data_IF_181255461899
#
_entry.id   IF_181255461899
#
_cell.length_a   1.000
_cell.length_b   1.000
_cell.length_c   1.000
_cell.angle_alpha   90.00
_cell.angle_beta   90.00
_cell.angle_gamma   90.00
#
_symmetry.space_group_name_H-M   'P 1'
#
loop_
_entity.id
_entity.type
_entity.pdbx_description
1 polymer ?
#
# COMPACT_ATOMS: atom_id res chain seq x y z
N UNK A 1 -1.86 -45.69 6.46
CA UNK A 1 -1.49 -44.99 8.10
C UNK A 1 -1.82 -43.41 7.35
N UNK A 2 -3.10 -42.95 7.96
CA UNK A 2 -3.02 -41.25 7.77
C UNK A 2 -2.65 -40.62 9.07
N UNK A 3 -1.23 -40.10 8.50
CA UNK A 3 -0.68 -39.18 9.80
C UNK A 3 -1.95 -38.34 9.64
N UNK A 4 -2.83 -38.19 11.22
CA UNK A 4 -3.56 -37.23 11.44
C UNK A 4 -3.09 -36.17 12.29
N UNK A 5 -2.97 -35.04 11.06
CA UNK A 5 -2.36 -33.60 11.32
C UNK A 5 -2.92 -33.32 12.90
N UNK A 6 -1.57 -32.83 13.55
CA UNK A 6 -1.94 -32.71 15.46
C UNK A 6 -2.11 -31.06 15.25
N UNK A 7 -2.80 -30.65 14.29
CA UNK A 7 -2.66 -29.16 14.19
C UNK A 7 -4.00 -28.83 15.29
N UNK A 8 -4.78 -29.47 15.77
CA UNK A 8 -5.51 -29.39 16.90
C UNK A 8 -5.87 -30.51 17.59
N UNK A 9 -4.92 -29.57 19.19
CA UNK A 9 -5.27 -30.47 20.21
C UNK A 9 -6.56 -30.21 21.54
N UNK A 10 -7.48 -30.60 21.24
CA UNK A 10 -8.65 -30.22 22.71
C UNK A 10 -8.78 -30.97 23.82
N UNK A 11 -8.40 -30.34 24.64
CA UNK A 11 -8.90 -31.19 26.01
C UNK A 11 -10.32 -30.52 26.77
N UNK A 12 -11.45 -31.47 26.87
CA UNK A 12 -12.48 -31.25 27.74
C UNK A 12 -12.55 -32.00 29.08
N UNK A 13 -13.57 -31.42 30.11
CA UNK A 13 -13.42 -31.83 31.35
C UNK A 13 -14.86 -32.70 31.06
N UNK A 14 -15.44 -33.90 31.44
CA UNK A 14 -16.85 -34.21 31.40
C UNK A 14 -17.24 -33.89 32.60
N UNK A 15 -18.68 -33.30 32.44
CA UNK A 15 -19.55 -32.88 33.66
C UNK A 15 -19.67 -34.15 34.79
N UNK A 16 -19.17 -33.87 35.97
CA UNK A 16 -19.70 -34.97 37.05
C UNK A 16 -18.19 -36.18 37.30
N UNK A 17 -17.06 -35.98 36.08
CA UNK A 17 -16.28 -36.80 36.36
C UNK A 17 -14.69 -35.77 37.11
N UNK A 18 -14.28 -36.19 38.24
CA UNK A 18 -12.63 -35.65 38.56
C UNK A 18 -11.59 -36.11 38.30
N UNK A 19 -11.67 -37.16 37.74
CA UNK A 19 -10.80 -38.12 37.33
C UNK A 19 -10.53 -38.40 36.03
N UNK A 20 -11.51 -37.88 34.91
CA UNK A 20 -11.40 -38.26 33.50
C UNK A 20 -11.64 -36.88 32.56
N UNK A 21 -10.53 -36.79 31.56
CA UNK A 21 -10.92 -35.63 30.20
C UNK A 21 -11.30 -36.49 28.67
N UNK A 22 -11.86 -36.05 27.68
CA UNK A 22 -12.15 -36.18 26.90
C UNK A 22 -11.05 -35.34 26.08
N UNK A 23 -10.19 -36.30 25.13
CA UNK A 23 -8.94 -35.32 24.48
C UNK A 23 -9.02 -35.51 23.02
N UNK A 24 -9.55 -34.27 22.33
CA UNK A 24 -9.95 -34.51 20.46
C UNK A 24 -8.66 -34.28 20.00
N UNK A 25 -8.40 -34.89 18.93
CA UNK A 25 -7.21 -34.57 18.08
C UNK A 25 -7.86 -34.70 16.61
N UNK A 26 -7.51 -33.55 16.02
CA UNK A 26 -8.06 -33.25 14.38
C UNK A 26 -8.80 -32.11 14.12
N UNK A 27 -8.58 -32.23 12.90
CA UNK A 27 -9.66 -31.07 12.40
C UNK A 27 -11.28 -31.68 11.48
N UNK A 28 -12.02 -30.90 11.49
CA UNK A 28 -13.26 -31.19 10.76
C UNK A 28 -13.68 -32.86 10.60
N UNK A 29 -13.91 -33.69 9.46
CA UNK A 29 -14.07 -35.04 9.62
C UNK A 29 -13.19 -36.11 9.94
N UNK A 30 -12.53 -35.47 10.27
CA UNK A 30 -10.98 -35.97 10.78
C UNK A 30 -10.69 -36.54 12.61
N UNK A 31 -11.78 -36.17 12.97
CA UNK A 31 -11.57 -35.74 14.56
C UNK A 31 -11.76 -37.16 15.34
N UNK A 32 -10.66 -37.43 15.78
CA UNK A 32 -10.52 -38.46 16.91
C UNK A 32 -10.69 -38.23 18.07
N UNK A 33 -11.48 -38.64 19.04
CA UNK A 33 -11.51 -38.21 20.45
C UNK A 33 -11.14 -39.40 21.37
N UNK A 34 -10.38 -39.24 22.32
CA UNK A 34 -9.97 -40.18 23.46
C UNK A 34 -10.47 -39.95 24.72
N UNK A 35 -10.56 -40.80 25.68
CA UNK A 35 -10.73 -40.60 27.41
C UNK A 35 -9.56 -40.92 27.94
N UNK A 36 -8.67 -39.68 28.37
CA UNK A 36 -7.43 -39.95 29.74
C UNK A 36 -8.11 -40.16 30.88
N UNK A 37 -7.61 -41.34 31.29
CA UNK A 37 -8.33 -41.65 32.91
C UNK A 37 -7.03 -41.23 33.66
N UNK A 38 -7.42 -40.39 34.90
CA UNK A 38 -6.12 -39.92 35.95
C UNK A 38 -6.26 -41.00 37.06
N UNK A 39 -5.27 -40.86 37.66
CA UNK A 39 -5.20 -41.76 39.32
C UNK A 39 -5.45 -40.79 40.18
N UNK A 40 -5.29 -39.58 40.72
CA UNK A 40 -5.28 -38.82 41.36
C UNK A 40 -6.87 -37.88 40.89
N UNK A 41 -7.48 -36.99 41.82
CA UNK A 41 -8.10 -36.04 41.91
C UNK A 41 -7.43 -35.16 41.07
N UNK A 42 -7.58 -33.77 40.65
CA UNK A 42 -7.06 -32.45 40.14
C UNK A 42 -6.02 -32.85 39.08
N UNK A 43 -5.45 -33.96 38.33
CA UNK A 43 -4.27 -34.27 37.65
C UNK A 43 -5.50 -33.64 36.66
N UNK A 44 -6.75 -33.96 35.98
CA UNK A 44 -7.73 -34.20 34.85
C UNK A 44 -7.90 -32.35 34.76
N UNK A 45 -7.45 -31.69 36.31
CA UNK A 45 -7.91 -30.29 35.92
C UNK A 45 -6.50 -29.12 35.32
N UNK A 46 -5.62 -29.74 35.77
CA UNK A 46 -3.99 -29.45 35.41
C UNK A 46 -3.54 -29.66 34.37
N UNK A 47 -4.20 -31.11 33.58
CA UNK A 47 -3.90 -31.45 32.23
C UNK A 47 -4.32 -30.60 30.56
N UNK A 48 -6.13 -30.41 31.41
CA UNK A 48 -6.77 -29.81 30.69
C UNK A 48 -6.42 -28.09 30.22
N UNK A 49 -6.05 -27.47 32.08
CA UNK A 49 -5.39 -26.26 31.52
C UNK A 49 -3.84 -25.97 31.02
N UNK A 50 -3.66 -27.02 31.23
CA UNK A 50 -2.27 -26.63 30.03
C UNK A 50 -2.58 -27.17 28.79
N UNK A 51 -3.42 -27.84 27.97
CA UNK A 51 -3.54 -27.94 26.88
C UNK A 51 -3.95 -26.58 26.33
N UNK A 52 -5.20 -25.78 26.73
CA UNK A 52 -5.62 -24.42 26.58
C UNK A 52 -4.61 -23.50 26.66
N UNK A 53 -3.64 -24.03 27.84
CA UNK A 53 -2.71 -22.93 27.45
C UNK A 53 -1.27 -23.01 25.92
N UNK A 54 -1.10 -24.05 25.64
CA UNK A 54 -0.96 -24.56 24.85
C UNK A 54 -1.36 -24.31 23.07
N UNK A 55 -2.99 -24.11 23.64
CA UNK A 55 -3.51 -23.85 22.60
C UNK A 55 -3.53 -22.37 22.25
N UNK A 56 -3.64 -21.62 23.25
CA UNK A 56 -3.84 -20.51 23.18
C UNK A 56 -2.70 -19.53 23.00
N UNK A 57 -1.31 -19.97 23.38
CA UNK A 57 -0.17 -19.63 22.91
C UNK A 57 0.09 -20.17 20.95
N UNK A 58 -0.12 -21.34 20.75
CA UNK A 58 -0.59 -21.59 19.59
C UNK A 58 -1.40 -20.67 18.32
N UNK A 59 -2.68 -20.06 19.14
CA UNK A 59 -3.14 -18.80 18.46
C UNK A 59 -2.88 -17.76 18.52
N UNK A 60 -2.26 -17.11 19.25
CA UNK A 60 -1.68 -16.12 19.75
C UNK A 60 -0.33 -15.65 18.48
N UNK A 61 0.68 -16.89 18.25
CA UNK A 61 2.13 -16.79 17.82
C UNK A 61 1.20 -16.81 16.34
N UNK A 62 0.56 -17.72 15.76
CA UNK A 62 -0.51 -17.85 14.06
C UNK A 62 -1.30 -16.38 14.13
N UNK A 63 -1.44 -15.94 14.64
CA UNK A 63 -2.29 -14.63 14.48
C UNK A 63 -1.25 -13.35 14.74
N UNK A 64 -0.08 -13.27 15.24
CA UNK A 64 0.93 -12.47 15.48
C UNK A 64 1.83 -12.63 13.81
N UNK A 65 1.61 -13.66 13.22
CA UNK A 65 2.23 -14.05 12.26
C UNK A 65 1.65 -13.45 11.01
N UNK A 66 0.31 -13.64 10.96
CA UNK A 66 -0.54 -13.40 10.31
C UNK A 66 -0.71 -12.04 10.16
N UNK A 67 -0.41 -11.62 10.90
CA UNK A 67 -1.00 -10.00 10.97
C UNK A 67 0.36 -9.46 11.47
N UNK A 68 1.61 -10.04 10.81
CA UNK A 68 3.04 -9.11 10.55
C UNK A 68 3.37 -9.22 8.77
N UNK A 69 3.20 -10.89 8.19
CA UNK A 69 2.67 -10.82 7.21
C UNK A 69 1.73 -9.87 6.11
N UNK A 70 0.54 -9.59 6.47
CA UNK A 70 0.04 -8.51 6.33
C UNK A 70 -0.15 -7.46 6.32
N UNK A 71 0.97 -6.56 6.99
CA UNK A 71 1.72 -5.40 6.75
C UNK A 71 2.36 -5.77 6.04
N UNK A 72 3.59 -6.74 5.50
CA UNK A 72 4.52 -6.70 4.84
C UNK A 72 3.95 -6.58 3.37
N UNK A 73 3.17 -7.76 3.58
CA UNK A 73 2.03 -7.10 1.82
C UNK A 73 1.99 -6.08 1.49
N UNK A 74 0.75 -5.36 2.97
CA UNK A 74 0.62 -3.96 2.14
C UNK A 74 1.53 -2.92 2.16
N UNK A 75 2.56 -3.01 2.95
CA UNK A 75 3.73 -2.30 2.25
C UNK A 75 4.42 -2.47 1.11
N UNK A 76 4.68 -3.46 0.27
CA UNK A 76 4.86 -4.11 -1.23
C UNK A 76 4.03 -3.16 -1.58
N UNK A 77 2.27 -3.05 -1.71
CA UNK A 77 1.50 -2.89 -2.35
C UNK A 77 1.15 -1.30 -2.01
N UNK A 78 1.57 -0.47 -1.24
CA UNK A 78 1.91 0.73 -1.20
C UNK A 78 3.09 1.35 -1.86
N UNK A 79 4.10 0.52 -1.57
CA UNK A 79 5.44 1.00 -3.04
C UNK A 79 5.16 0.49 -4.03
N UNK A 80 4.46 -0.48 -4.21
CA UNK A 80 3.95 -0.32 -6.00
C UNK A 80 3.16 0.68 -6.51
N UNK A 81 2.32 1.05 -5.56
CA UNK A 81 1.23 2.10 -6.29
C UNK A 81 2.11 3.27 -6.19
N UNK A 82 3.17 3.93 -5.93
CA UNK A 82 3.87 4.98 -5.69
C UNK A 82 4.99 4.97 -6.84
N UNK A 83 5.05 4.33 -7.64
CA UNK A 83 6.10 3.75 -8.69
C UNK A 83 5.11 3.65 -9.95
N UNK A 84 3.34 3.31 -9.82
CA UNK A 84 3.14 3.52 -10.80
C UNK A 84 2.69 4.95 -11.69
N UNK A 85 2.91 4.48 -13.20
CA UNK A 85 3.21 5.89 -13.51
C UNK A 85 1.54 6.20 -13.60
N UNK A 86 1.57 7.67 -13.82
CA UNK A 86 0.42 8.47 -13.87
C UNK A 86 0.43 9.41 -15.09
N UNK A 87 -0.86 9.30 -15.59
CA UNK A 87 -0.87 9.99 -17.40
C UNK A 87 -1.56 11.62 -17.06
N UNK A 88 -1.16 12.64 -16.76
CA UNK A 88 -1.80 13.84 -16.69
C UNK A 88 -1.73 14.33 -18.57
N UNK A 89 -3.23 14.51 -18.71
CA UNK A 89 -3.20 15.22 -19.91
C UNK A 89 -3.39 16.96 -19.86
N UNK A 90 -2.35 17.60 -20.83
CA UNK A 90 -2.36 19.25 -20.20
C UNK A 90 -2.38 19.59 -21.40
N UNK A 91 -3.44 21.03 -20.78
CA UNK A 91 -3.71 21.60 -21.93
C UNK A 91 -3.50 22.81 -22.00
N UNK A 92 -3.05 23.78 -22.49
CA UNK A 92 -2.52 25.36 -22.40
C UNK A 92 -3.71 26.10 -23.67
N UNK A 93 -4.24 26.44 -22.76
CA UNK A 93 -5.50 27.01 -23.73
C UNK A 93 -5.08 28.63 -23.88
N UNK A 94 -4.98 29.45 -22.80
CA UNK A 94 -4.83 31.09 -23.25
C UNK A 94 -3.90 31.60 -21.84
N UNK A 95 -3.24 32.81 -22.58
CA UNK A 95 -3.05 34.13 -21.35
C UNK A 95 -4.10 34.91 -21.61
N UNK A 96 -3.76 35.73 -20.50
CA UNK A 96 -3.91 37.52 -20.81
C UNK A 96 -3.33 38.63 -20.17
N UNK A 97 -3.28 39.83 -20.80
CA UNK A 97 -2.79 40.73 -20.27
C UNK A 97 -1.12 40.81 -20.16
N UNK A 98 -0.45 40.05 -21.23
CA UNK A 98 1.08 39.53 -21.20
C UNK A 98 1.52 41.18 -21.30
N UNK A 99 2.96 41.28 -20.32
CA UNK A 99 3.59 42.53 -21.05
C UNK A 99 4.43 42.66 -21.73
N UNK A 100 4.53 43.62 -22.69
CA UNK A 100 5.31 43.96 -23.60
C UNK A 100 6.75 43.76 -23.32
N UNK A 101 7.47 43.21 -23.65
CA UNK A 101 8.93 42.93 -24.11
C UNK A 101 9.79 43.98 -24.64
N UNK A 102 9.40 44.26 -25.41
CA UNK A 102 9.64 45.48 -26.71
C UNK A 102 9.21 46.93 -26.58
N UNK A 103 10.29 47.40 -26.58
CA UNK A 103 10.11 49.22 -26.88
C UNK A 103 9.16 49.76 -28.31
N UNK A 104 9.17 49.04 -28.88
CA UNK A 104 8.91 48.94 -30.40
C UNK A 104 8.34 47.52 -31.33
N UNK A 105 7.28 47.28 -30.27
CA UNK A 105 6.45 45.90 -31.18
C UNK A 105 6.00 45.23 -30.05
N UNK A 106 4.68 43.90 -30.50
CA UNK A 106 4.31 43.36 -29.41
C UNK A 106 4.85 42.45 -29.39
N UNK A 107 4.83 41.18 -28.12
CA UNK A 107 5.46 40.23 -28.21
C UNK A 107 4.84 39.07 -28.95
N UNK A 108 6.16 38.15 -29.16
CA UNK A 108 5.48 36.92 -29.69
C UNK A 108 5.13 35.80 -28.63
N UNK A 109 4.64 35.57 -27.57
CA UNK A 109 4.20 34.40 -26.53
C UNK A 109 4.30 33.10 -27.06
N UNK A 110 5.14 32.42 -25.98
CA UNK A 110 4.82 30.89 -25.96
C UNK A 110 5.31 30.83 -24.58
N UNK A 111 4.48 29.22 -24.49
CA UNK A 111 4.67 28.92 -23.13
C UNK A 111 5.18 27.27 -23.25
N UNK A 112 6.87 27.46 -21.91
CA UNK A 112 7.15 26.33 -21.35
C UNK A 112 7.00 25.78 -20.24
N UNK A 113 6.14 24.70 -20.45
CA UNK A 113 5.82 23.63 -19.29
C UNK A 113 6.81 23.23 -18.91
N UNK A 114 7.49 23.04 -17.61
CA UNK A 114 8.59 22.46 -16.77
C UNK A 114 8.29 21.90 -15.70
N UNK A 115 9.02 20.68 -14.76
CA UNK A 115 8.95 19.73 -14.04
C UNK A 115 11.01 19.58 -13.85
N UNK A 116 10.54 20.33 -11.98
CA UNK A 116 12.64 20.68 -11.63
C UNK A 116 12.67 21.84 -13.22
N UNK A 117 14.18 20.79 -13.39
CA UNK A 117 14.70 21.15 -14.67
C UNK A 117 14.57 20.95 -15.87
N UNK A 118 13.64 19.74 -15.59
CA UNK A 118 13.21 19.13 -17.03
C UNK A 118 12.28 20.02 -17.64
N UNK A 119 12.74 20.31 -19.24
CA UNK A 119 11.11 20.95 -20.37
C UNK A 119 10.36 19.80 -20.09
N UNK A 120 9.03 19.64 -20.06
CA UNK A 120 8.16 18.86 -20.55
C UNK A 120 7.55 19.27 -21.70
N UNK A 121 7.40 20.77 -22.04
CA UNK A 121 6.26 21.04 -23.46
C UNK A 121 7.44 22.52 -23.71
N UNK A 122 6.96 22.86 -25.28
CA UNK A 122 7.18 24.08 -25.51
C UNK A 122 6.02 24.27 -26.40
N UNK A 123 4.90 25.44 -26.58
CA UNK A 123 4.55 25.76 -27.72
C UNK A 123 4.84 26.61 -28.56
N UNK A 124 3.98 26.66 -29.68
CA UNK A 124 4.28 27.23 -30.70
C UNK A 124 4.21 28.94 -30.28
N UNK A 125 5.16 29.54 -31.22
CA UNK A 125 5.07 31.54 -30.54
C UNK A 125 3.68 31.67 -31.85
N UNK A 126 3.04 32.65 -30.79
CA UNK A 126 1.83 33.45 -31.38
C UNK A 126 2.41 34.65 -31.60
N UNK A 127 2.13 34.93 -32.89
CA UNK A 127 2.79 36.48 -33.24
C UNK A 127 1.94 37.81 -32.95
N UNK A 128 2.77 38.91 -32.44
CA UNK A 128 2.35 39.91 -31.93
C UNK A 128 0.21 39.37 -31.46
N UNK A 129 0.71 39.31 -29.77
CA UNK A 129 -0.65 39.31 -29.58
C UNK A 129 -0.06 38.86 -27.72
N UNK A 130 -1.35 39.75 -26.57
CA UNK A 130 -0.67 39.77 -25.43
C UNK A 130 -1.60 38.93 -24.91
N UNK A 131 -2.61 38.61 -25.41
CA UNK A 131 -3.92 37.42 -25.11
C UNK A 131 -3.48 36.45 -26.11
N UNK A 132 -2.92 35.23 -26.51
CA UNK A 132 -2.73 34.70 -26.97
C UNK A 132 -3.39 33.61 -26.73
N UNK A 133 -4.31 32.19 -27.79
CA UNK A 133 -5.29 31.43 -27.30
C UNK A 133 -4.29 30.40 -28.01
N UNK A 134 -3.86 29.45 -27.47
CA UNK A 134 -2.76 28.03 -28.34
C UNK A 134 -4.05 27.17 -28.45
N UNK A 135 -3.81 26.88 -29.45
CA UNK A 135 -4.87 25.29 -30.10
C UNK A 135 -4.03 24.08 -30.38
N UNK A 136 -4.84 23.49 -30.80
CA UNK A 136 -4.19 22.06 -31.69
C UNK A 136 -2.98 22.13 -31.95
N UNK A 137 -3.00 23.33 -33.27
CA UNK A 137 -1.95 23.72 -34.16
C UNK A 137 -1.15 24.36 -34.08
N UNK A 138 -1.05 25.10 -32.66
CA UNK A 138 -0.21 25.52 -32.15
C UNK A 138 0.43 25.22 -30.63
N UNK A 139 0.66 23.42 -31.21
CA UNK A 139 0.56 22.73 -29.89
C UNK A 139 0.31 23.25 -28.31
N UNK A 140 -1.27 23.39 -28.14
CA UNK A 140 -1.37 23.33 -26.79
C UNK A 140 -1.33 22.39 -25.89
N UNK A 141 -1.51 20.95 -26.33
CA UNK A 141 -1.71 20.35 -25.75
C UNK A 141 -0.31 18.63 -25.25
N UNK A 142 -0.10 18.34 -24.75
CA UNK A 142 0.75 17.27 -24.31
C UNK A 142 0.58 16.13 -23.09
N UNK A 143 1.44 15.22 -23.08
CA UNK A 143 0.65 14.38 -22.05
C UNK A 143 1.75 14.31 -21.04
N UNK A 144 1.91 14.05 -19.76
CA UNK A 144 3.32 13.92 -18.60
C UNK A 144 2.97 12.25 -18.66
N UNK A 145 3.98 11.78 -18.49
CA UNK A 145 3.74 10.45 -18.06
C UNK A 145 4.94 10.12 -16.85
N UNK A 146 4.23 10.08 -15.74
CA UNK A 146 5.46 10.42 -14.99
C UNK A 146 5.10 9.38 -13.28
N UNK A 147 5.60 9.29 -12.41
CA UNK A 147 5.28 8.71 -11.11
C UNK A 147 4.72 9.87 -10.32
N UNK A 148 4.17 9.76 -9.27
CA UNK A 148 3.31 10.32 -8.24
C UNK A 148 4.62 10.89 -7.62
N UNK A 149 5.89 9.86 -7.05
CA UNK A 149 7.06 10.69 -6.20
C UNK A 149 7.61 11.63 -7.48
N UNK A 150 8.37 11.48 -8.50
CA UNK A 150 8.71 12.54 -9.25
C UNK A 150 8.26 13.74 -9.60
N UNK A 151 6.71 13.25 -9.88
CA UNK A 151 5.56 14.77 -10.20
C UNK A 151 5.48 15.56 -8.93
N UNK A 152 5.24 14.99 -7.34
CA UNK A 152 5.52 15.70 -6.20
C UNK A 152 7.21 16.32 -5.76
N UNK A 153 7.61 15.35 -5.92
CA UNK A 153 8.96 15.98 -5.94
C UNK A 153 9.87 17.03 -6.86
N UNK A 154 9.33 17.07 -7.96
CA UNK A 154 9.87 17.74 -9.33
C UNK A 154 8.55 19.60 -9.07
N UNK A 155 7.52 19.49 -8.25
CA UNK A 155 7.61 20.55 -7.70
C UNK A 155 7.72 22.04 -6.43
N UNK A 156 8.52 20.65 -5.65
CA UNK A 156 9.65 21.46 -4.67
C UNK A 156 11.32 21.90 -4.90
N UNK A 157 11.46 21.75 -6.29
CA UNK A 157 13.23 22.47 -6.32
C UNK A 157 12.30 23.63 -6.34
N UNK A 158 12.78 24.46 -4.95
CA UNK A 158 12.96 26.25 -5.09
C UNK A 158 13.87 26.12 -3.94
N UNK A 159 15.28 26.47 -4.99
CA UNK A 159 15.91 27.26 -5.20
C UNK A 159 17.39 26.90 -3.68
N UNK A 160 18.36 26.58 -4.58
CA UNK A 160 19.83 26.95 -3.91
C UNK A 160 21.02 28.06 -4.65
N UNK A 161 21.14 29.17 -4.35
CA UNK A 161 21.73 30.04 -5.08
C UNK A 161 23.20 29.68 -4.62
N UNK A 162 23.90 29.26 -5.52
CA UNK A 162 25.21 28.91 -5.90
C UNK A 162 25.82 30.19 -6.91
N UNK A 163 26.90 30.79 -5.54
CA UNK A 163 27.75 32.10 -5.98
C UNK A 163 29.14 31.20 -5.99
N UNK A 164 29.99 31.07 -7.02
CA UNK A 164 31.15 31.40 -6.97
C UNK A 164 31.33 32.15 -8.09
#
# INVERSE_FOLDING_TARGET
>A
MHRLSIDRIHAMRRTGESKKCAVAIGAGPSKEEREVHFSEEGMCSSFVGSIRRIEHKLADRAEARLTETLRDLRSVADDASRLRPVNLLVEIVSCSDLRKADIAGESDPYVVARMGDRVLHKTQRINSDLNPIWTLQNQCLFLIEDTLEDFIKGGCGGGDVGGS
#
